data_IF_343112644826
#
_entry.id   IF_343112644826
#
_cell.length_a   1.000
_cell.length_b   1.000
_cell.length_c   1.000
_cell.angle_alpha   90.00
_cell.angle_beta   90.00
_cell.angle_gamma   90.00
#
_symmetry.space_group_name_H-M   'P 1'
#
loop_
_entity.id
_entity.type
_entity.pdbx_description
1 polymer ?
#
# COMPACT_ATOMS: atom_id res chain seq x y z
N UNK A 1 5.83 -8.11 1.60
CA UNK A 1 6.82 -6.84 1.51
C UNK A 1 8.10 -7.14 1.56
N UNK A 2 8.73 -8.06 2.21
CA UNK A 2 10.21 -8.25 1.17
C UNK A 2 10.76 -8.95 0.71
N UNK A 3 9.67 -9.74 0.15
CA UNK A 3 9.71 -10.27 -1.19
C UNK A 3 9.29 -9.87 -2.67
N UNK A 4 8.53 -8.44 -2.10
CA UNK A 4 8.71 -7.56 -3.31
C UNK A 4 9.21 -6.34 -3.68
N UNK A 5 10.37 -6.12 -2.91
CA UNK A 5 11.53 -4.82 -2.88
C UNK A 5 11.12 -3.84 -2.17
N UNK A 6 10.26 -3.83 -1.33
CA UNK A 6 9.49 -2.92 -0.51
C UNK A 6 10.15 -2.51 0.49
N UNK A 7 9.98 -1.40 1.06
CA UNK A 7 11.01 -0.66 2.34
C UNK A 7 9.82 -0.91 3.23
N UNK A 8 9.76 -1.75 4.07
CA UNK A 8 8.72 -2.01 4.47
C UNK A 8 8.21 -0.51 5.77
N UNK A 9 8.70 0.14 5.91
CA UNK A 9 8.50 1.18 6.68
C UNK A 9 7.53 2.04 5.83
N UNK A 10 8.24 2.59 4.70
CA UNK A 10 7.25 3.46 3.83
C UNK A 10 6.38 3.09 3.38
N UNK A 11 6.17 1.84 3.68
CA UNK A 11 5.13 0.74 3.12
C UNK A 11 3.93 0.94 4.14
N UNK A 12 4.49 1.29 5.39
CA UNK A 12 3.59 1.40 6.33
C UNK A 12 3.06 2.72 6.40
N UNK A 13 3.76 3.85 6.40
CA UNK A 13 3.19 5.36 6.38
C UNK A 13 2.60 5.41 4.93
N UNK A 14 2.44 4.52 4.08
CA UNK A 14 2.43 5.26 2.92
C UNK A 14 0.19 4.54 3.31
N UNK A 15 0.57 2.92 3.87
CA UNK A 15 -1.14 3.16 4.40
C UNK A 15 -1.93 3.41 5.14
N UNK A 16 -1.24 4.16 6.28
CA UNK A 16 -1.27 5.23 6.80
C UNK A 16 -1.95 6.48 6.23
N UNK A 17 -1.18 6.98 5.30
CA UNK A 17 -1.96 7.79 4.71
C UNK A 17 -2.94 8.05 3.74
N UNK A 18 -3.21 6.20 3.08
CA UNK A 18 -4.30 6.07 2.09
C UNK A 18 -5.41 5.61 2.16
N UNK A 19 -5.37 4.54 3.11
CA UNK A 19 -6.48 3.87 3.94
C UNK A 19 -7.52 4.62 4.53
N UNK A 20 -6.99 5.92 5.01
CA UNK A 20 -8.26 6.71 5.46
C UNK A 20 -9.04 7.40 4.83
N UNK A 21 -8.63 7.38 3.68
CA UNK A 21 -9.68 8.37 2.38
C UNK A 21 -10.32 7.21 1.90
N UNK A 22 -10.29 5.97 2.21
CA UNK A 22 -11.45 5.24 1.53
C UNK A 22 -12.47 5.19 2.23
N UNK A 23 -13.10 6.01 3.38
CA UNK A 23 -14.04 5.99 4.61
C UNK A 23 -13.41 4.77 5.40
N UNK A 24 -15.17 4.56 6.19
CA UNK A 24 -15.46 3.05 7.00
C UNK A 24 -16.02 2.43 5.97
N UNK A 25 -15.11 1.01 6.06
CA UNK A 25 -14.82 -0.49 6.01
C UNK A 25 -15.16 -0.20 4.12
N UNK A 26 -13.84 -0.16 3.83
CA UNK A 26 -13.45 -0.41 2.33
C UNK A 26 -13.87 -1.62 1.80
N UNK A 27 -14.58 -1.53 0.84
CA UNK A 27 -14.73 -3.02 -0.18
C UNK A 27 -13.01 -3.52 -0.55
N UNK A 28 -13.25 -4.84 -0.66
CA UNK A 28 -11.88 -5.47 -1.26
C UNK A 28 -11.21 -4.94 -2.21
N UNK A 29 -12.09 -4.82 -3.61
CA UNK A 29 -11.72 -4.41 -4.77
C UNK A 29 -11.12 -2.57 -4.57
N UNK A 30 -11.37 -2.13 -3.86
CA UNK A 30 -10.85 -0.53 -3.56
C UNK A 30 -9.48 -0.35 -2.52
N UNK A 31 -9.40 -2.21 -1.75
CA UNK A 31 -7.68 -2.47 -1.17
C UNK A 31 -6.57 -2.79 -2.24
N UNK A 32 -7.62 -3.52 -3.41
CA UNK A 32 -6.90 -4.04 -4.22
C UNK A 32 -5.26 -3.25 -4.74
N UNK A 33 -5.73 -1.80 -5.30
CA UNK A 33 -4.97 -0.81 -5.31
C UNK A 33 -3.47 -0.57 -4.93
N UNK A 34 -3.42 -0.93 -2.97
CA UNK A 34 -2.56 -0.67 -1.80
C UNK A 34 -1.78 -1.89 -1.35
N UNK A 35 -2.04 -3.06 -2.29
CA UNK A 35 -1.51 -4.25 -2.23
C UNK A 35 0.18 -3.90 -2.27
N UNK A 36 0.82 -4.47 -1.62
CA UNK A 36 2.47 -4.07 -1.95
C UNK A 36 2.84 -5.27 -2.89
N UNK A 37 2.03 -6.01 -4.21
CA UNK A 37 2.71 -6.22 -5.25
C UNK A 37 2.06 -5.43 -6.60
N UNK A 38 1.25 -4.45 -6.36
CA UNK A 38 1.09 -3.59 -7.25
C UNK A 38 2.25 -3.00 -7.73
N UNK A 39 1.94 -2.61 -8.97
CA UNK A 39 3.15 -1.57 -10.11
C UNK A 39 3.60 -0.22 -8.85
N UNK A 40 2.00 0.30 -8.67
CA UNK A 40 2.35 1.91 -8.41
C UNK A 40 3.11 1.71 -6.62
N UNK A 41 2.60 0.61 -5.90
CA UNK A 41 3.44 0.30 -4.53
C UNK A 41 5.10 -0.04 -4.41
N UNK A 42 5.07 -0.09 -5.48
CA UNK A 42 6.01 -0.96 -5.60
C UNK A 42 7.29 0.24 -5.60
N UNK A 43 6.70 0.99 -6.87
CA UNK A 43 7.60 2.43 -7.36
C UNK A 43 7.69 3.35 -6.33
N UNK A 44 6.85 3.35 -5.54
CA UNK A 44 6.10 4.57 -4.05
C UNK A 44 6.98 4.11 -2.69
N UNK A 45 7.12 2.77 -3.01
CA UNK A 45 7.72 2.28 -1.65
C UNK A 45 9.29 0.98 -1.72
N UNK A 46 9.79 1.95 -2.69
CA UNK A 46 11.47 1.20 -3.08
C UNK A 46 12.05 1.88 -1.99
N UNK A 47 13.15 1.69 -1.20
CA UNK A 47 14.34 2.31 -0.75
C UNK A 47 14.86 3.43 -1.29
#
# INVERSE_FOLDING_TARGET
AKANGINLRKYLIYLFKQLPKLGAFPKECQLEAYLPWTKYVQQSCTD
#
